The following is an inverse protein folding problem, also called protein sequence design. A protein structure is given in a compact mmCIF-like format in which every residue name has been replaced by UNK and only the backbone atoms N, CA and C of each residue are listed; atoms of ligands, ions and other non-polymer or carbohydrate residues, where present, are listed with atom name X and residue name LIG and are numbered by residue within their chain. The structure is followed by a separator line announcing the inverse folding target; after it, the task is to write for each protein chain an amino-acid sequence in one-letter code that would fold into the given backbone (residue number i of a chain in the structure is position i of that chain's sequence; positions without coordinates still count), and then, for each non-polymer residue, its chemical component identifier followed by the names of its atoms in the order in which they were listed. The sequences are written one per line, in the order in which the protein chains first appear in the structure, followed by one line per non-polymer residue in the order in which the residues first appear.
data_IF_087424875348
#
_entry.id   IF_087424875348
#
_cell.length_a   1.000
_cell.length_b   1.000
_cell.length_c   1.000
_cell.angle_alpha   90.00
_cell.angle_beta   90.00
_cell.angle_gamma   90.00
#
_symmetry.space_group_name_H-M   'P 1'
#
loop_
_entity.id
_entity.type
_entity.pdbx_description
1 polymer ?
#
# COMPACT_ATOMS: atom_id res chain seq x y z
N UNK A 1 2.33 -8.89 9.18
CA UNK A 1 0.88 -9.43 8.99
C UNK A 1 0.45 -10.96 8.33
N UNK A 2 0.69 -11.91 7.63
CA UNK A 2 0.97 -13.32 7.37
C UNK A 2 1.13 -13.62 8.87
N UNK A 3 2.28 -13.67 9.20
CA UNK A 3 2.62 -14.58 10.40
C UNK A 3 1.45 -13.70 12.06
N UNK A 4 1.12 -12.76 11.73
CA UNK A 4 -0.54 -12.98 12.88
C UNK A 4 -1.20 -13.74 12.85
N UNK A 5 -1.40 -13.59 11.64
CA UNK A 5 -2.90 -14.67 11.09
C UNK A 5 -2.81 -15.74 11.54
N UNK A 6 -1.16 -15.94 10.98
CA UNK A 6 -0.53 -17.48 11.24
C UNK A 6 -1.02 -18.03 12.83
N UNK A 7 -0.21 -17.34 13.67
CA UNK A 7 -0.61 -17.51 15.26
C UNK A 7 -1.99 -17.22 15.99
N UNK A 8 -2.75 -16.64 14.98
CA UNK A 8 -3.97 -16.31 15.44
C UNK A 8 -5.05 -17.87 15.35
N UNK A 9 -4.97 -18.23 14.22
CA UNK A 9 -5.50 -19.11 13.41
C UNK A 9 -5.16 -20.33 14.24
N UNK A 10 -3.69 -21.00 13.98
CA UNK A 10 -3.09 -22.09 15.19
C UNK A 10 -3.81 -21.91 16.41
N UNK A 11 -3.29 -20.24 17.23
CA UNK A 11 -3.98 -20.71 18.76
C UNK A 11 -5.15 -20.79 19.29
N UNK A 12 -6.09 -20.22 18.22
CA UNK A 12 -7.66 -19.69 18.12
C UNK A 12 -7.58 -21.73 18.12
N UNK A 13 -7.34 -22.58 17.19
CA UNK A 13 -7.61 -23.73 17.02
C UNK A 13 -7.24 -24.68 18.04
N UNK A 14 -5.75 -24.61 18.80
CA UNK A 14 -5.09 -25.53 20.10
C UNK A 14 -6.10 -25.30 21.22
N UNK A 15 -6.55 -23.52 21.24
CA UNK A 15 -7.34 -22.85 22.61
C UNK A 15 -8.45 -23.78 22.40
N UNK A 16 -9.06 -23.72 21.30
CA UNK A 16 -10.40 -24.45 21.17
C UNK A 16 -10.02 -25.81 21.11
N UNK A 17 -9.59 -26.39 21.06
CA UNK A 17 -9.20 -27.89 21.46
C UNK A 17 -8.54 -28.41 22.66
N UNK A 18 -8.31 -27.31 23.23
CA UNK A 18 -7.42 -28.12 24.62
C UNK A 18 -9.17 -27.36 25.90
N UNK A 19 -9.71 -26.21 25.58
CA UNK A 19 -11.00 -26.21 26.47
C UNK A 19 -11.69 -26.70 26.08
N UNK A 20 -12.67 -27.25 24.82
CA UNK A 20 -13.33 -28.23 24.42
C UNK A 20 -12.86 -29.57 25.22
N UNK A 21 -13.23 -30.13 26.78
CA UNK A 21 -12.97 -31.16 27.12
C UNK A 21 -13.52 -32.37 26.19
N UNK A 22 -14.01 -32.81 25.11
CA UNK A 22 -14.58 -33.87 24.54
C UNK A 22 -13.83 -34.09 22.99
N UNK A 23 -12.72 -33.19 22.49
CA UNK A 23 -12.27 -32.42 21.15
C UNK A 23 -11.21 -33.91 21.13
N UNK A 24 -10.66 -34.35 21.87
CA UNK A 24 -9.86 -35.32 21.42
C UNK A 24 -10.43 -36.99 21.08
N UNK A 25 -11.62 -37.02 22.49
CA UNK A 25 -12.26 -38.04 21.96
C UNK A 25 -13.51 -37.55 20.35
N UNK A 26 -14.01 -36.44 20.38
CA UNK A 26 -14.78 -36.06 18.78
C UNK A 26 -13.63 -36.39 17.78
N UNK A 27 -12.16 -35.88 17.93
CA UNK A 27 -11.16 -36.57 16.77
C UNK A 27 -11.29 -37.72 16.58
N UNK A 28 -11.01 -38.86 17.54
CA UNK A 28 -10.79 -40.03 17.23
C UNK A 28 -12.35 -41.58 17.02
N UNK A 29 -12.72 -40.21 17.20
CA UNK A 29 -14.59 -40.88 17.30
C UNK A 29 -15.29 -40.70 15.60
N UNK A 30 -15.00 -39.49 15.07
CA UNK A 30 -15.64 -38.91 14.05
C UNK A 30 -14.13 -39.17 12.76
N UNK A 31 -15.19 -38.72 11.27
CA UNK A 31 -14.41 -38.35 10.47
C UNK A 31 -13.88 -37.17 10.10
N UNK A 32 -13.68 -36.17 11.28
CA UNK A 32 -13.57 -35.01 11.22
C UNK A 32 -12.45 -34.31 10.33
N UNK A 33 -11.25 -34.95 10.81
CA UNK A 33 -9.97 -34.82 10.16
C UNK A 33 -10.10 -35.07 8.63
N UNK A 34 -10.61 -36.12 7.95
CA UNK A 34 -10.91 -36.39 6.74
C UNK A 34 -11.64 -35.14 6.16
N UNK A 35 -12.90 -34.98 6.82
CA UNK A 35 -13.46 -34.31 6.28
C UNK A 35 -13.53 -32.24 5.92
N UNK A 36 -12.46 -32.11 6.84
CA UNK A 36 -11.44 -31.27 6.90
C UNK A 36 -10.78 -30.77 6.22
N UNK A 37 -9.53 -31.75 5.96
CA UNK A 37 -8.56 -31.79 5.25
C UNK A 37 -8.89 -31.62 3.78
N UNK A 38 -10.32 -32.81 3.13
CA UNK A 38 -10.67 -32.69 2.00
C UNK A 38 -11.41 -31.29 1.81
N UNK A 39 -12.17 -31.00 2.22
CA UNK A 39 -12.60 -29.70 2.11
C UNK A 39 -11.48 -28.59 2.06
N UNK A 40 -10.50 -28.38 2.62
CA UNK A 40 -9.19 -27.81 2.61
C UNK A 40 -8.37 -27.97 1.41
N UNK A 41 -8.33 -29.27 1.06
CA UNK A 41 -7.90 -29.58 -0.40
C UNK A 41 -8.84 -28.94 -1.55
N UNK A 42 -9.98 -29.38 -1.68
CA UNK A 42 -10.81 -28.50 -2.77
C UNK A 42 -10.89 -26.82 -2.43
N UNK A 43 -10.91 -26.11 -1.13
CA UNK A 43 -10.38 -25.02 -1.02
C UNK A 43 -9.28 -24.97 -1.54
N UNK A 44 -8.33 -25.05 -1.21
CA UNK A 44 -6.82 -24.11 -2.08
C UNK A 44 -6.68 -24.64 -3.37
N UNK A 45 -7.04 -25.86 -3.95
CA UNK A 45 -7.71 -26.41 -5.45
C UNK A 45 -8.13 -25.14 -6.39
N UNK A 46 -9.55 -24.64 -5.36
CA UNK A 46 -10.14 -23.61 -6.09
C UNK A 46 -9.51 -21.67 -6.09
N UNK A 47 -8.86 -22.00 -4.79
CA UNK A 47 -8.62 -20.51 -5.06
C UNK A 47 -7.04 -19.91 -5.81
N UNK A 48 -6.36 -21.05 -5.74
CA UNK A 48 -5.46 -21.13 -6.89
C UNK A 48 -5.47 -20.91 -7.80
N UNK A 49 -6.16 -21.76 -8.27
CA UNK A 49 -7.07 -21.45 -9.79
C UNK A 49 -7.50 -20.19 -10.23
N UNK A 50 -8.16 -19.48 -9.12
CA UNK A 50 -8.95 -17.67 -9.18
C UNK A 50 -7.74 -16.79 -9.41
N UNK A 51 -6.85 -17.36 -8.61
CA UNK A 51 -5.32 -16.49 -8.35
C UNK A 51 -4.38 -16.52 -9.37
N UNK A 52 -4.53 -18.21 -10.32
CA UNK A 52 -3.97 -17.77 -11.62
C UNK A 52 -4.57 -17.60 -12.73
N UNK A 53 -6.28 -17.47 -12.57
CA UNK A 53 -6.56 -17.18 -13.97
C UNK A 53 -6.81 -15.60 -13.69
N UNK A 54 -6.44 -14.82 -12.51
CA UNK A 54 -6.75 -13.43 -12.03
C UNK A 54 -5.44 -12.79 -13.01
N UNK A 55 -3.86 -13.57 -12.20
CA UNK A 55 -2.49 -13.55 -12.74
C UNK A 55 -2.87 -13.03 -14.39
N UNK A 56 -3.63 -14.14 -15.09
CA UNK A 56 -3.27 -14.56 -16.37
C UNK A 56 -3.66 -13.08 -17.46
N UNK A 57 -4.96 -12.91 -16.86
CA UNK A 57 -6.00 -11.69 -17.28
C UNK A 57 -5.26 -10.74 -17.06
N UNK A 58 -4.26 -10.50 -16.24
CA UNK A 58 -3.53 -9.10 -16.03
C UNK A 58 -2.42 -9.18 -16.95
N UNK A 59 -1.87 -9.95 -17.15
CA UNK A 59 -0.50 -10.68 -18.14
C UNK A 59 -1.50 -10.18 -19.36
N UNK A 60 -2.39 -10.87 -19.71
CA UNK A 60 -3.15 -10.59 -21.31
C UNK A 60 -2.89 -9.08 -21.15
N UNK A 61 -3.29 -8.38 -20.35
CA UNK A 61 -3.58 -6.57 -20.53
C UNK A 61 -1.98 -6.76 -20.72
N UNK A 62 -0.95 -6.71 -20.54
CA UNK A 62 0.22 -6.23 -20.59
C UNK A 62 1.06 -7.00 -22.25
N UNK A 63 0.16 -7.72 -22.70
CA UNK A 63 0.80 -8.70 -24.15
C UNK A 63 -0.01 -7.87 -24.96
N UNK A 64 -0.76 -6.28 -24.53
CA UNK A 64 -1.32 -5.53 -26.27
C UNK A 64 -0.76 -5.75 -26.88
N UNK A 65 -1.39 -4.85 -27.93
CA UNK A 65 -0.50 -4.64 -29.25
C UNK A 65 0.92 -3.34 -28.88
N UNK A 66 1.77 -3.34 -29.77
CA UNK A 66 2.71 -2.55 -29.89
C UNK A 66 2.70 -1.15 -29.82
N UNK A 67 1.44 -0.92 -30.98
CA UNK A 67 1.12 0.52 -30.87
C UNK A 67 0.63 1.23 -29.43
N UNK A 68 -0.36 0.66 -28.60
CA UNK A 68 -0.49 0.88 -26.92
C UNK A 68 0.58 0.74 -26.13
N UNK A 69 1.82 -0.05 -26.58
CA UNK A 69 3.17 0.00 -25.94
C UNK A 69 3.54 1.04 -25.83
N UNK A 70 3.71 1.54 -27.20
CA UNK A 70 4.17 2.78 -27.69
C UNK A 70 4.19 4.04 -27.01
N UNK A 71 2.27 4.27 -27.29
CA UNK A 71 2.11 5.22 -26.56
C UNK A 71 1.67 5.37 -25.06
N UNK A 72 2.07 4.18 -24.70
CA UNK A 72 2.68 4.16 -22.64
C UNK A 72 3.49 4.88 -23.03
N UNK A 73 4.85 3.79 -23.31
CA UNK A 73 6.46 4.78 -22.96
C UNK A 73 6.26 6.03 -23.80
N UNK A 74 5.61 6.63 -24.82
CA UNK A 74 5.85 7.78 -25.10
C UNK A 74 5.12 8.88 -23.84
N UNK A 75 3.90 8.96 -23.20
CA UNK A 75 3.75 9.58 -22.14
C UNK A 75 4.25 9.17 -20.55
N UNK A 76 4.89 8.26 -20.62
CA UNK A 76 6.25 8.01 -19.23
C UNK A 76 7.18 8.82 -19.44
N UNK A 77 7.85 9.01 -20.91
CA UNK A 77 8.50 9.91 -21.33
C UNK A 77 8.72 11.34 -20.79
N UNK A 78 7.71 11.88 -21.65
CA UNK A 78 6.59 13.33 -21.19
C UNK A 78 6.90 13.68 -20.07
N UNK A 79 6.05 12.67 -19.16
CA UNK A 79 5.81 12.73 -17.79
C UNK A 79 7.52 12.61 -17.37
N UNK A 80 8.40 11.80 -17.23
CA UNK A 80 9.70 12.13 -16.64
C UNK A 80 10.59 12.99 -17.15
N UNK A 81 10.15 13.84 -18.51
CA UNK A 81 10.69 14.71 -18.57
C UNK A 81 10.35 16.19 -18.31
N UNK A 82 8.70 16.38 -17.76
CA UNK A 82 8.42 17.41 -17.16
C UNK A 82 8.88 17.46 -15.73
N UNK A 83 9.14 16.21 -15.53
CA UNK A 83 9.46 16.27 -13.52
C UNK A 83 11.34 17.10 -13.62
N UNK A 84 11.77 16.41 -15.13
CA UNK A 84 13.09 16.62 -15.27
C UNK A 84 13.37 18.21 -15.11
N UNK A 85 12.34 19.00 -15.96
CA UNK A 85 12.49 19.64 -15.86
C UNK A 85 12.07 21.15 -14.35
N UNK A 86 11.19 20.18 -13.83
CA UNK A 86 10.56 20.99 -12.52
C UNK A 86 12.05 20.76 -11.34
N UNK A 87 12.64 19.86 -11.25
CA UNK A 87 13.71 19.15 -10.50
C UNK A 87 14.83 19.96 -11.12
N UNK A 88 15.24 20.47 -12.60
CA UNK A 88 16.55 21.17 -12.51
C UNK A 88 17.42 20.41 -13.04
N UNK A 89 16.69 19.05 -12.93
CA UNK A 89 18.21 18.14 -13.81
C UNK A 89 18.40 17.76 -15.16
N UNK A 90 19.42 17.20 -15.86
CA UNK A 90 18.94 16.78 -16.81
C UNK A 90 18.44 15.75 -17.46
N UNK A 91 18.05 14.67 -16.14
CA UNK A 91 17.57 13.21 -16.37
C UNK A 91 16.90 13.19 -14.99
N UNK A 92 15.66 12.85 -15.00
CA UNK A 92 15.13 12.67 -13.60
C UNK A 92 15.32 11.08 -13.38
N UNK A 93 15.52 10.85 -11.88
CA UNK A 93 16.16 9.49 -11.29
C UNK A 93 14.75 8.61 -11.76
N UNK A 94 15.98 7.36 -11.81
CA UNK A 94 15.53 5.93 -12.47
C UNK A 94 14.69 5.18 -11.16
N UNK A 95 15.09 5.56 -10.47
CA UNK A 95 14.71 4.39 -9.17
C UNK A 95 13.40 5.88 -8.73
N UNK A 96 12.47 4.83 -8.06
CA UNK A 96 10.92 5.12 -7.98
C UNK A 96 11.19 5.80 -6.89
N UNK A 97 11.87 5.15 -5.75
CA UNK A 97 12.25 6.25 -4.45
C UNK A 97 13.31 7.69 -4.75
N UNK A 98 14.20 7.46 -5.38
CA UNK A 98 14.94 8.60 -5.78
C UNK A 98 14.34 9.86 -6.38
N UNK A 99 13.33 9.06 -7.42
CA UNK A 99 12.14 10.07 -7.94
C UNK A 99 11.31 11.10 -6.97
N UNK A 100 10.74 10.14 -6.49
CA UNK A 100 9.50 10.62 -5.82
C UNK A 100 10.59 11.75 -4.36
N UNK A 101 11.60 11.12 -3.93
CA UNK A 101 12.39 12.09 -2.78
C UNK A 101 12.95 13.53 -3.84
N UNK A 102 13.14 13.35 -4.72
CA UNK A 102 13.37 14.84 -5.30
C UNK A 102 12.45 15.68 -5.98
N UNK A 103 11.34 15.03 -6.17
CA UNK A 103 10.46 16.11 -6.48
C UNK A 103 9.79 16.44 -5.04
N UNK A 104 9.59 15.86 -3.99
CA UNK A 104 9.63 16.34 -2.30
C UNK A 104 10.02 17.23 -2.06
N UNK A 105 11.57 17.03 -2.46
CA UNK A 105 12.73 18.08 -1.80
C UNK A 105 12.87 19.02 -2.56
N UNK A 106 12.38 19.10 -3.88
CA UNK A 106 12.45 20.37 -4.53
C UNK A 106 10.98 21.59 -4.47
N UNK A 107 9.84 20.52 -3.90
CA UNK A 107 8.57 21.27 -3.58
C UNK A 107 9.40 21.83 -1.95
N UNK A 108 9.43 21.28 -1.04
CA UNK A 108 10.55 21.87 0.08
C UNK A 108 10.92 23.20 -0.53
N UNK A 109 11.82 23.25 -1.41
CA UNK A 109 12.71 24.78 -1.53
C UNK A 109 11.59 25.37 -1.86
N UNK A 110 10.82 24.95 -3.02
CA UNK A 110 9.91 26.42 -3.36
C UNK A 110 8.93 26.59 -2.55
N UNK A 111 8.43 26.10 -1.25
CA UNK A 111 8.01 26.56 -0.72
C UNK A 111 9.00 27.60 0.92
N UNK A 112 9.77 27.00 0.59
CA UNK A 112 11.44 28.01 1.22
C UNK A 112 11.24 29.27 0.47
N UNK A 113 11.25 29.21 -1.03
CA UNK A 113 11.78 30.12 -1.95
C UNK A 113 10.15 31.07 -1.46
N UNK A 114 9.04 30.64 -1.81
CA UNK A 114 7.84 31.25 -1.52
C UNK A 114 7.94 32.15 -0.21
N UNK A 115 8.39 31.20 1.07
CA UNK A 115 8.49 31.81 2.16
C UNK A 115 9.05 32.82 2.33
N UNK A 116 10.44 33.04 1.93
CA UNK A 116 11.41 34.02 1.81
C UNK A 116 11.34 35.19 0.94
N UNK A 117 10.19 34.90 0.29
CA UNK A 117 9.85 36.03 -0.80
C UNK A 117 9.11 36.86 -0.73
N UNK A 118 8.38 36.47 0.84
CA UNK A 118 7.29 37.32 1.42
C UNK A 118 7.85 38.38 2.34
N UNK A 119 8.07 40.25 2.11
CA UNK A 119 8.68 40.90 2.39
C UNK A 119 8.01 40.68 4.00
N UNK A 120 8.57 41.08 5.33
CA UNK A 120 8.50 41.54 6.80
C UNK A 120 7.19 42.45 6.60
N UNK A 121 6.93 43.21 5.61
CA UNK A 121 6.10 44.61 5.52
C UNK A 121 4.66 43.97 4.62
N UNK A 122 4.82 43.16 4.46
CA UNK A 122 3.71 42.40 3.29
C UNK A 122 2.40 42.12 4.92
N UNK A 123 1.08 42.20 3.71
CA UNK A 123 -0.14 41.82 5.14
C UNK A 123 0.04 40.84 5.90
N UNK A 124 -0.21 40.97 7.41
CA UNK A 124 -0.21 40.05 8.50
C UNK A 124 -0.71 38.77 7.90
N UNK A 125 -1.92 38.58 7.39
CA UNK A 125 -2.84 37.72 7.06
C UNK A 125 -2.14 37.06 5.77
N UNK A 126 -1.48 37.59 4.76
CA UNK A 126 -1.20 36.92 4.04
C UNK A 126 0.16 36.30 4.48
N UNK A 127 1.05 36.89 5.65
CA UNK A 127 2.81 36.07 5.91
C UNK A 127 1.96 35.19 6.95
N UNK A 128 1.11 34.99 7.52
CA UNK A 128 0.37 33.80 8.15
C UNK A 128 0.43 32.59 7.34
N UNK A 129 -0.59 32.98 6.01
CA UNK A 129 -1.10 31.94 5.58
C UNK A 129 0.11 31.36 4.70
N UNK A 130 1.34 31.88 4.29
CA UNK A 130 2.11 31.57 3.56
C UNK A 130 2.81 30.92 4.50
N UNK A 131 3.03 31.26 5.69
CA UNK A 131 3.73 30.75 7.02
C UNK A 131 3.32 28.97 7.12
N UNK A 132 1.98 29.29 7.52
CA UNK A 132 1.01 27.52 7.79
C UNK A 132 1.42 26.52 6.60
N UNK A 133 0.99 27.08 5.71
CA UNK A 133 1.28 26.22 4.34
C UNK A 133 2.63 25.98 4.50
N UNK A 134 3.45 26.92 4.43
CA UNK A 134 5.03 26.15 4.24
C UNK A 134 5.57 25.86 4.73
N UNK A 135 5.38 25.86 5.99
CA UNK A 135 5.64 24.97 7.53
C UNK A 135 5.10 23.83 7.88
N UNK A 136 4.21 23.69 7.04
CA UNK A 136 2.91 22.03 6.64
C UNK A 136 3.99 21.54 5.81
N UNK A 137 4.42 22.07 4.61
CA UNK A 137 5.12 21.59 3.57
C UNK A 137 6.22 21.10 3.51
N UNK A 138 7.34 22.07 4.56
CA UNK A 138 8.78 21.79 4.61
C UNK A 138 9.06 20.46 5.82
N UNK A 139 8.22 20.36 6.66
CA UNK A 139 8.12 19.61 7.68
C UNK A 139 7.40 18.23 7.40
N UNK A 140 6.70 18.41 6.56
CA UNK A 140 5.87 17.02 5.70
C UNK A 140 7.32 16.63 4.82
N UNK A 141 7.87 17.83 3.78
CA UNK A 141 9.01 17.01 2.71
C UNK A 141 10.35 16.57 3.74
N UNK A 142 10.82 16.80 4.43
CA UNK A 142 11.66 16.60 5.57
C UNK A 142 11.64 15.01 6.14
N UNK A 143 10.00 15.08 6.52
CA UNK A 143 9.90 13.65 7.21
C UNK A 143 9.85 12.65 6.25
N UNK A 144 9.11 13.01 4.85
CA UNK A 144 9.00 11.56 3.88
C UNK A 144 10.17 11.77 3.42
N UNK A 145 11.13 12.80 3.17
CA UNK A 145 12.40 12.59 2.27
C UNK A 145 13.63 11.62 2.99
N UNK A 146 13.38 11.56 4.29
CA UNK A 146 13.72 11.01 5.33
C UNK A 146 13.63 9.27 5.29
N UNK A 147 12.60 8.95 5.42
CA UNK A 147 11.63 7.70 5.09
C UNK A 147 12.08 6.89 4.00
N UNK A 148 12.36 7.87 2.61
CA UNK A 148 13.01 7.30 1.30
C UNK A 148 14.46 7.22 1.21
N UNK A 149 15.21 7.60 2.31
CA UNK A 149 16.75 7.21 2.27
C UNK A 149 16.12 5.61 2.49
N UNK A 150 17.14 5.47 1.30
CA UNK A 150 17.15 4.00 1.59
C UNK A 150 16.46 3.17 0.99
N UNK A 151 15.32 3.41 0.76
CA UNK A 151 14.03 2.83 0.64
C UNK A 151 13.77 2.17 -0.78
N UNK A 152 13.67 0.51 -0.70
CA UNK A 152 13.48 -0.13 -1.92
C UNK A 152 12.08 -0.27 -2.39
N UNK A 153 12.15 -0.07 -3.85
CA UNK A 153 10.71 -0.23 -4.59
C UNK A 153 10.18 -1.49 -4.34
N UNK A 154 8.66 -1.91 -3.82
CA UNK A 154 8.02 -2.89 -3.29
C UNK A 154 7.92 -2.79 -2.02
N UNK A 155 8.81 -2.56 -0.88
CA UNK A 155 8.65 -2.50 0.43
C UNK A 155 7.44 -1.32 0.39
N UNK A 156 6.63 -1.60 1.64
CA UNK A 156 5.49 -0.67 1.79
C UNK A 156 5.93 1.17 1.56
N UNK A 157 7.17 1.32 2.41
CA UNK A 157 7.48 2.98 2.63
C UNK A 157 7.53 3.34 1.90
N UNK A 158 7.58 2.80 0.46
CA UNK A 158 7.99 4.23 -1.13
C UNK A 158 7.33 4.44 -1.37
N UNK A 159 5.58 3.59 -1.03
CA UNK A 159 4.04 3.82 -1.47
C UNK A 159 3.61 4.83 -0.39
N UNK A 160 3.71 4.24 0.77
CA UNK A 160 3.21 4.67 2.18
C UNK A 160 4.02 6.67 2.22
N UNK A 161 4.76 6.77 1.77
CA UNK A 161 5.72 7.98 1.47
C UNK A 161 4.48 8.90 0.54
N UNK A 162 4.88 8.58 -0.89
CA UNK A 162 3.61 8.64 -1.54
C UNK A 162 2.56 9.32 -1.29
N UNK A 163 1.93 8.30 -0.77
CA UNK A 163 0.51 8.45 -0.25
C UNK A 163 0.02 9.58 0.90
N UNK A 164 0.60 9.71 1.78
CA UNK A 164 0.92 10.53 3.03
C UNK A 164 1.25 12.34 2.74
N UNK A 165 1.70 12.40 1.27
CA UNK A 165 2.41 13.61 1.53
C UNK A 165 0.67 14.33 0.42
N UNK A 166 0.05 15.44 1.11
CA UNK A 166 -1.42 15.70 0.98
C UNK A 166 -1.18 16.76 -0.04
N UNK A 167 -0.75 16.77 -1.12
CA UNK A 167 -0.39 17.32 -2.45
C UNK A 167 -1.76 17.74 -2.43
N UNK A 168 -3.10 17.30 -2.67
CA UNK A 168 -4.52 17.82 -3.37
C UNK A 168 -4.80 18.92 -2.03
N UNK A 169 -4.87 19.11 -0.72
CA UNK A 169 -4.91 20.07 0.14
C UNK A 169 -3.84 21.29 -0.31
N UNK A 170 -2.51 21.01 -0.38
CA UNK A 170 -1.32 22.07 -0.60
C UNK A 170 -1.47 22.54 -1.84
N UNK A 171 -2.16 21.69 -2.77
CA UNK A 171 -2.55 22.52 -4.04
C UNK A 171 -3.45 23.77 -4.21
N UNK A 172 -4.45 23.27 -3.25
CA UNK A 172 -6.03 24.21 -2.65
C UNK A 172 -5.42 25.34 -2.14
N UNK A 173 -4.83 24.64 -1.15
CA UNK A 173 -4.29 26.50 0.14
C UNK A 173 -3.43 27.07 -1.25
N UNK A 174 -2.55 26.47 -1.73
CA UNK A 174 -1.61 27.56 -2.39
C UNK A 174 -2.49 28.16 -3.70
N UNK A 175 -3.24 27.58 -4.27
CA UNK A 175 -4.33 28.64 -5.37
C UNK A 175 -5.08 29.53 -4.82
N UNK A 176 -5.72 29.52 -3.43
CA UNK A 176 -6.30 30.07 -2.52
C UNK A 176 -6.02 31.10 -2.14
N UNK A 177 -4.36 31.19 -1.56
CA UNK A 177 -3.35 32.67 -1.61
C UNK A 177 -3.30 33.25 -2.69
N UNK A 178 -2.83 32.54 -4.14
CA UNK A 178 -2.51 33.09 -5.15
C UNK A 178 -4.01 34.14 -5.53
N UNK A 179 -5.31 33.42 -5.60
CA UNK A 179 -6.42 34.27 -5.86
C UNK A 179 -6.86 35.42 -4.67
N UNK A 180 -6.72 35.34 -3.38
CA UNK A 180 -7.17 35.87 -2.64
C UNK A 180 -5.81 37.30 -2.21
N UNK A 181 -4.59 37.11 -2.78
CA UNK A 181 -3.89 38.12 -2.51
C UNK A 181 -2.96 38.05 -3.80
N UNK A 182 -3.52 38.07 -5.02
CA UNK A 182 -2.73 38.07 -6.54
C UNK A 182 -2.38 39.35 -6.43
N UNK A 183 -3.20 40.92 -6.13
CA UNK A 183 -2.72 42.38 -5.91
C UNK A 183 -1.84 42.46 -4.94
N UNK A 184 -1.38 41.57 -3.96
CA UNK A 184 -0.62 42.02 -2.56
C UNK A 184 0.79 41.39 -2.67
N UNK A 185 0.98 40.46 -3.64
CA UNK A 185 1.84 39.52 -4.15
C UNK A 185 2.76 40.26 -5.28
N UNK A 186 4.25 40.76 -5.02
CA UNK A 186 5.00 40.86 -5.99
C UNK A 186 5.56 39.53 -7.08
N UNK A 187 5.81 40.53 -8.15
CA UNK A 187 6.60 39.03 -9.43
C UNK A 187 7.17 38.31 -8.71
N UNK A 188 8.03 38.44 -7.75
CA UNK A 188 8.77 37.31 -6.61
C UNK A 188 8.12 35.94 -6.23
N UNK A 189 7.18 36.77 -5.54
CA UNK A 189 6.11 36.25 -4.61
C UNK A 189 4.78 35.45 -5.66
N UNK A 190 4.60 36.00 -6.26
CA UNK A 190 3.89 35.32 -7.88
C UNK A 190 4.41 33.49 -8.53
N UNK A 191 5.71 34.70 -9.19
CA UNK A 191 6.59 33.35 -9.42
C UNK A 191 6.99 32.00 -8.43
N UNK A 192 7.51 32.40 -7.42
CA UNK A 192 7.39 31.42 -5.90
C UNK A 192 6.28 30.43 -5.92
N UNK A 193 4.99 31.08 -5.72
CA UNK A 193 4.03 30.45 -5.83
C UNK A 193 3.56 29.40 -7.01
N UNK A 194 3.36 30.19 -8.06
CA UNK A 194 3.36 29.46 -9.41
C UNK A 194 4.41 27.87 -9.77
N UNK A 195 5.55 28.38 -9.20
CA UNK A 195 6.66 26.99 -9.33
C UNK A 195 6.21 26.30 -8.04
N UNK A 196 5.90 26.39 -7.22
CA UNK A 196 5.06 25.78 -6.13
C UNK A 196 3.75 24.94 -6.04
N UNK A 197 3.14 25.09 -7.13
CA UNK A 197 1.82 24.92 -7.17
C UNK A 197 2.90 23.65 -8.52
N UNK A 198 3.43 24.30 -9.50
CA UNK A 198 3.81 23.80 -10.58
C UNK A 198 4.52 21.99 -10.17
N UNK A 199 4.86 22.20 -8.85
CA UNK A 199 5.65 20.99 -8.42
C UNK A 199 4.90 20.02 -7.66
N UNK A 200 3.75 20.86 -7.20
CA UNK A 200 2.85 20.07 -6.66
C UNK A 200 2.06 19.43 -7.55
N UNK A 201 1.82 19.91 -8.62
CA UNK A 201 1.13 18.82 -9.80
C UNK A 201 1.74 17.93 -10.05
N UNK A 202 2.71 17.48 -9.81
CA UNK A 202 2.89 16.60 -10.78
C UNK A 202 3.18 15.23 -9.80
N UNK A 203 2.88 15.29 -8.29
CA UNK A 203 2.67 14.87 -7.22
C UNK A 203 1.25 13.05 -7.65
N UNK A 204 0.07 14.28 -8.14
CA UNK A 204 -1.10 13.56 -8.66
C UNK A 204 -0.61 12.08 -9.59
N UNK A 205 -0.10 12.61 -10.74
CA UNK A 205 0.43 11.28 -11.81
C UNK A 205 1.46 11.06 -11.29
N UNK A 206 2.26 11.06 -10.85
CA UNK A 206 3.69 10.35 -10.10
C UNK A 206 2.83 9.50 -9.05
N UNK A 207 2.01 9.33 -8.10
CA UNK A 207 1.34 8.77 -6.95
C UNK A 207 0.73 7.79 -8.08
N UNK A 208 -0.08 8.02 -8.87
CA UNK A 208 -1.27 6.69 -9.83
C UNK A 208 -0.24 5.60 -10.29
N UNK A 209 1.11 6.78 -10.75
CA UNK A 209 1.89 5.44 -11.82
C UNK A 209 2.77 4.83 -11.05
N UNK A 210 2.90 5.25 -9.55
CA UNK A 210 3.54 4.39 -8.65
C UNK A 210 2.86 3.87 -7.82
N UNK A 211 1.65 3.68 -7.46
CA UNK A 211 0.43 2.99 -7.09
C UNK A 211 0.08 1.81 -8.31
N UNK A 212 0.10 2.36 -9.43
CA UNK A 212 -0.01 1.16 -10.37
C UNK A 212 1.23 -0.11 -10.49
N UNK A 213 1.99 0.24 -10.65
CA UNK A 213 3.60 -0.11 -10.88
C UNK A 213 3.16 -1.13 -9.20
N UNK A 214 3.24 -0.77 -7.74
CA UNK A 214 3.12 -1.47 -6.94
C UNK A 214 1.99 -2.51 -6.84
N UNK A 215 1.16 -2.00 -7.07
CA UNK A 215 -0.64 -3.34 -7.46
C UNK A 215 0.16 -4.11 -8.60
N UNK A 216 0.58 -4.08 -9.94
CA UNK A 216 1.29 -5.09 -10.50
C UNK A 216 2.58 -5.91 -9.82
N UNK A 217 3.34 -5.01 -9.15
CA UNK A 217 4.37 -6.33 -8.83
C UNK A 217 3.65 -6.68 -7.11
N UNK A 218 3.18 -6.24 -6.21
CA UNK A 218 2.18 -7.37 -5.44
C UNK A 218 1.38 -8.39 -5.80
N UNK A 219 0.97 -8.13 -6.90
CA UNK A 219 0.50 -8.86 -7.63
C UNK A 219 0.75 -10.37 -8.00
N UNK A 220 2.21 -9.93 -9.06
CA UNK A 220 2.79 -10.69 -9.33
C UNK A 220 3.32 -11.44 -8.39
N UNK A 221 4.06 -11.19 -7.52
CA UNK A 221 4.45 -12.02 -6.07
C UNK A 221 3.64 -12.72 -5.09
N UNK A 222 2.53 -12.11 -5.05
CA UNK A 222 1.15 -12.54 -4.25
C UNK A 222 1.37 -14.49 -5.18
N UNK A 223 0.87 -14.26 -6.70
CA UNK A 223 0.88 -15.43 -7.80
C UNK A 223 2.03 -16.44 -7.09
N UNK A 224 3.44 -16.00 -6.86
CA UNK A 224 4.29 -17.01 -6.66
C UNK A 224 4.32 -17.36 -5.31
N UNK A 225 4.02 -16.34 -4.02
CA UNK A 225 3.32 -17.10 -3.10
C UNK A 225 2.82 -17.87 -2.82
N UNK A 226 1.83 -17.62 -3.23
CA UNK A 226 0.03 -18.73 -3.62
C UNK A 226 0.76 -20.12 -4.01
N UNK A 227 1.47 -20.02 -5.03
CA UNK A 227 1.61 -21.22 -6.00
C UNK A 227 2.64 -22.34 -4.89
N UNK A 228 3.89 -21.56 -4.58
CA UNK A 228 4.88 -22.33 -3.29
C UNK A 228 3.59 -22.95 -2.42
N UNK A 229 3.29 -22.11 -1.46
CA UNK A 229 2.62 -21.84 -0.87
C UNK A 229 1.63 -23.15 -0.69
N UNK A 230 0.57 -23.19 -1.65
CA UNK A 230 -0.37 -24.40 -2.22
C UNK A 230 0.31 -25.86 -2.49
N UNK A 231 1.52 -25.68 -3.07
CA UNK A 231 2.20 -27.18 -2.93
C UNK A 231 2.22 -27.61 -2.23
N UNK A 232 2.41 -27.27 -1.11
CA UNK A 232 3.03 -27.32 0.60
C UNK A 232 1.54 -27.56 1.35
N UNK A 233 0.68 -26.48 1.37
CA UNK A 233 -0.98 -27.19 1.69
C UNK A 233 -1.76 -28.38 1.25
N UNK A 234 -1.19 -28.65 -0.16
CA UNK A 234 -1.93 -29.76 -0.84
C UNK A 234 -1.44 -30.81 -0.09
N UNK A 235 0.42 -31.12 -0.31
CA UNK A 235 0.75 -32.27 0.68
C UNK A 235 0.45 -32.60 1.90
N UNK A 236 0.16 -31.32 2.87
CA UNK A 236 0.19 -31.46 4.07
C UNK A 236 -1.31 -32.05 4.13
N UNK A 237 -2.53 -31.49 3.68
CA UNK A 237 -4.20 -31.78 3.54
C UNK A 237 -3.99 -32.98 3.34
N UNK A 238 -3.26 -33.33 1.77
CA UNK A 238 -3.29 -34.48 1.10
C UNK A 238 -2.34 -35.85 2.00
N UNK A 239 -1.23 -35.21 2.86
CA UNK A 239 -0.88 -36.45 3.98
C UNK A 239 -1.75 -36.96 4.96
N UNK A 240 -2.35 -35.73 5.42
CA UNK A 240 -3.58 -35.98 6.50
C UNK A 240 -4.54 -37.09 6.37
N UNK A 241 -5.09 -36.89 4.86
CA UNK A 241 -6.30 -37.26 4.73
C UNK A 241 -5.87 -38.97 3.90
N UNK A 242 -4.50 -38.96 3.61
CA UNK A 242 -4.13 -40.64 2.74
C UNK A 242 -3.43 -41.32 4.37
N UNK A 243 -2.61 -40.69 4.70
CA UNK A 243 -1.43 -41.52 5.57
C UNK A 243 -1.27 -40.98 7.16
N UNK A 244 -2.80 -39.70 7.72
CA UNK A 244 -2.73 -39.93 8.74
C UNK A 244 -4.15 -40.83 9.53
N UNK A 245 -3.66 -41.54 10.61
CA UNK A 245 -4.20 -42.41 11.84
C UNK A 245 -4.58 -41.67 12.88
N UNK A 246 -5.86 -40.99 13.63
CA UNK A 246 -5.93 -40.52 14.24
C UNK A 246 -6.12 -41.78 15.82
N UNK A 247 -6.57 -42.86 15.07
CA UNK A 247 -6.79 -43.59 15.91
C UNK A 247 -5.26 -44.29 16.48
N UNK A 248 -4.45 -44.44 15.86
CA UNK A 248 -3.16 -44.93 16.26
C UNK A 248 -2.08 -43.98 16.77
N UNK A 249 -2.17 -42.48 16.54
CA UNK A 249 -1.40 -41.40 16.59
C UNK A 249 -1.33 -41.14 18.19
N UNK A 250 0.10 -41.22 19.12
CA UNK A 250 -0.35 -41.70 20.55
C UNK A 250 0.90 -40.75 20.70
N UNK A 251 1.39 -39.46 20.40
CA UNK A 251 2.74 -38.85 20.50
C UNK A 251 2.11 -37.96 21.99
N UNK A 252 2.88 -38.14 23.01
CA UNK A 252 2.97 -37.35 24.14
C UNK A 252 4.12 -36.53 23.99
N UNK A 253 3.98 -35.10 24.59
CA UNK A 253 5.55 -34.13 24.60
C UNK A 253 5.23 -33.35 25.91
N UNK A 254 6.09 -33.81 27.40
CA UNK A 254 5.66 -32.82 28.54
C UNK A 254 4.48 -32.91 29.26
N UNK A 255 3.95 -34.61 28.92
CA UNK A 255 2.78 -35.17 29.49
C UNK A 255 1.56 -34.69 29.16
N UNK A 256 1.63 -33.60 27.90
CA UNK A 256 0.52 -33.09 27.01
C UNK A 256 0.27 -34.22 25.60
N UNK A 257 -0.94 -34.64 25.37
CA UNK A 257 -1.13 -35.39 24.20
C UNK A 257 -1.36 -34.53 23.29
N UNK A 258 -0.78 -35.00 22.40
CA UNK A 258 -0.39 -33.46 20.76
C UNK A 258 -1.00 -33.81 20.15
N UNK A 259 -2.30 -34.80 19.53
CA UNK A 259 -2.76 -35.37 18.69
C UNK A 259 -3.45 -33.90 18.31
N UNK A 260 -4.09 -32.56 19.21
CA UNK A 260 -5.41 -31.23 19.06
C UNK A 260 -4.05 -30.37 18.34
N UNK A 261 -3.11 -30.61 18.65
CA UNK A 261 -2.14 -29.89 18.35
C UNK A 261 -1.53 -30.11 17.11
N UNK A 262 -1.00 -31.73 16.47
CA UNK A 262 -1.00 -31.85 15.18
C UNK A 262 -1.72 -31.64 14.22
N UNK A 263 -2.94 -31.52 14.41
CA UNK A 263 -4.06 -31.50 13.84
C UNK A 263 -4.52 -29.80 13.24
N UNK A 264 -4.11 -29.26 14.30
CA UNK A 264 -3.84 -27.70 14.72
C UNK A 264 -3.36 -26.75 13.53
N UNK A 265 -1.97 -27.82 13.64
CA UNK A 265 -0.78 -27.33 12.75
C UNK A 265 -0.85 -27.47 11.18
N UNK A 266 -1.28 -28.53 11.32
CA UNK A 266 -1.52 -28.91 9.58
C UNK A 266 -2.58 -28.23 9.11
N UNK A 267 -3.90 -28.19 10.04
CA UNK A 267 -5.03 -27.58 9.50
C UNK A 267 -4.28 -25.95 9.10
N UNK A 268 -3.38 -25.64 9.92
CA UNK A 268 -2.77 -24.21 9.78
C UNK A 268 -2.10 -24.00 8.88
N UNK A 269 -0.96 -24.87 8.35
CA UNK A 269 -0.62 -25.18 7.59
C UNK A 269 -1.10 -25.72 6.04
N UNK A 270 -2.07 -26.01 6.14
CA UNK A 270 -3.18 -25.91 4.78
C UNK A 270 -4.40 -24.73 4.30
N UNK A 271 -3.78 -23.50 5.45
CA UNK A 271 -4.79 -22.44 5.00
C UNK A 271 -3.75 -21.63 4.87
N UNK A 272 -2.33 -21.52 4.72
CA UNK A 272 -1.49 -20.86 4.21
C UNK A 272 -1.77 -19.73 2.51
N UNK A 273 -2.14 -20.76 2.05
CA UNK A 273 -2.27 -20.13 0.43
C UNK A 273 -3.44 -18.90 1.03
N UNK A 274 -4.41 -19.24 1.77
CA UNK A 274 -5.58 -18.60 1.85
C UNK A 274 -5.36 -17.02 2.74
N UNK A 275 -4.77 -17.49 4.01
CA UNK A 275 -4.16 -16.74 4.73
C UNK A 275 -3.13 -15.32 4.07
N UNK A 276 -1.91 -15.52 2.90
CA UNK A 276 -1.39 -15.02 1.90
C UNK A 276 -2.12 -14.09 1.41
N UNK A 277 -3.29 -14.77 0.66
CA UNK A 277 -4.78 -14.16 -0.30
C UNK A 277 -5.33 -12.90 0.73
N UNK A 278 -5.53 -13.30 1.84
CA UNK A 278 -6.24 -12.56 3.02
C UNK A 278 -5.59 -10.95 3.51
N UNK A 279 -3.99 -11.75 3.29
CA UNK A 279 -3.19 -10.56 3.56
C UNK A 279 -2.73 -9.30 2.87
N UNK A 280 -2.73 -10.15 1.46
CA UNK A 280 -2.73 -9.28 0.46
C UNK A 280 -3.65 -8.43 0.12
N UNK A 281 -5.07 -8.74 0.06
CA UNK A 281 -6.55 -8.14 0.15
C UNK A 281 -6.39 -7.09 0.69
N UNK A 282 -6.29 -7.07 2.48
CA UNK A 282 -6.21 -6.26 3.52
C UNK A 282 -4.76 -5.04 3.42
N UNK A 283 -3.89 -5.55 2.53
CA UNK A 283 -2.79 -4.44 2.75
C UNK A 283 -3.10 -3.18 1.38
N UNK A 284 -3.89 -4.32 0.17
CA UNK A 284 -4.38 -3.45 -1.08
C UNK A 284 -5.60 -2.64 -0.31
N UNK A 285 -6.41 -3.02 -0.16
CA UNK A 285 -8.01 -2.03 0.58
C UNK A 285 -7.59 -0.86 1.59
N UNK A 286 -6.74 -1.32 2.63
CA UNK A 286 -5.61 -0.25 3.22
C UNK A 286 -4.85 1.01 2.00
N UNK A 287 -4.39 0.60 1.49
CA UNK A 287 -3.55 1.23 0.54
C UNK A 287 -4.82 2.25 -0.33
N UNK A 288 -5.16 1.54 -0.90
CA UNK A 288 -6.64 2.49 -2.23
C UNK A 288 -7.33 3.04 -1.13
N UNK A 289 -7.92 2.63 0.45
CA UNK A 289 -8.65 3.27 0.99
C UNK A 289 -7.78 4.77 1.48
N UNK A 290 -6.49 4.67 1.31
CA UNK A 290 -5.19 5.99 1.67
C UNK A 290 -4.85 7.08 0.50
N UNK A 291 -5.48 6.66 -0.36
CA UNK A 291 -5.42 7.07 -1.99
C UNK A 291 -6.85 7.27 -2.51
N UNK A 292 -8.01 7.53 -2.09
CA UNK A 292 -9.15 7.57 -2.33
C UNK A 292 -9.41 8.51 -3.17
N UNK A 293 -8.77 9.61 -2.68
CA UNK A 293 -8.93 11.27 -3.37
C UNK A 293 -8.01 11.04 -5.03
N UNK A 294 -8.92 10.79 -5.92
CA UNK A 294 -7.93 11.25 -7.26
C UNK A 294 -8.37 12.66 -7.79
N UNK A 295 -8.81 13.33 -7.20
CA UNK A 295 -9.69 15.27 -7.53
C UNK A 295 -9.19 15.54 -6.23
N UNK A 296 -9.39 17.60 -6.26
CA UNK A 296 -9.00 18.23 -5.56
C UNK A 296 -10.11 17.92 -4.09
N UNK A 297 -11.37 16.52 -4.33
CA UNK A 297 -11.57 16.59 -2.95
C UNK A 297 -11.11 16.30 -1.62
N UNK A 298 -11.03 16.45 -0.78
CA UNK A 298 -10.46 16.28 0.87
C UNK A 298 -11.40 15.65 1.26
N UNK A 299 -10.58 13.99 0.64
CA UNK A 299 -11.99 12.88 1.45
C UNK A 299 -11.57 12.37 2.88
N UNK A 300 -10.52 13.02 2.64
CA UNK A 300 -9.63 12.52 4.76
C UNK A 300 -10.40 13.66 5.56
N UNK A 301 -11.05 13.10 6.86
CA UNK A 301 -11.19 14.46 8.10
C UNK A 301 -9.50 14.40 8.53
N UNK A 302 -9.50 15.63 7.98
CA UNK A 302 -7.70 16.22 8.45
C UNK A 302 -8.25 17.17 9.35
N UNK A 303 -7.71 17.41 10.43
CA UNK A 303 -7.94 17.79 11.47
C UNK A 303 -7.62 19.51 11.43
N UNK A 304 -7.17 20.31 10.00
CA UNK A 304 -6.96 21.29 9.64
C UNK A 304 -7.90 21.89 8.71
N UNK A 305 -8.95 20.86 8.24
CA UNK A 305 -10.38 21.69 7.73
C UNK A 305 -11.20 22.64 8.32
N UNK A 306 -10.70 24.08 8.27
CA UNK A 306 -11.89 25.35 8.43
C UNK A 306 -12.99 25.03 7.34
N UNK A 307 -13.95 24.25 8.09
CA UNK A 307 -15.16 24.32 7.31
C UNK A 307 -15.39 26.26 6.48
N UNK A 308 -15.72 25.68 5.34
CA UNK A 308 -16.22 26.65 4.20
C UNK A 308 -17.46 27.51 4.41
N UNK A 309 -17.84 28.43 5.34
CA UNK A 309 -18.44 29.28 5.59
C UNK A 309 -19.14 30.08 4.58
N UNK A 310 -20.15 29.82 4.24
CA UNK A 310 -20.99 29.88 2.82
C UNK A 310 -21.56 31.54 3.65
N UNK A 311 -21.51 32.50 3.33
CA UNK A 311 -22.58 33.59 3.87
C UNK A 311 -23.09 34.07 1.82
N UNK A 312 -24.83 33.33 2.49
CA UNK A 312 -25.70 33.91 1.34
C UNK A 312 -26.16 35.46 1.98
#
# INVERSE_FOLDING_TARGET
MVGILLGIVFGTLVSVGYLYDPAESTIRTSDSVDTLFQGLLTATITVVTLVLAVNQLVLSQELGAVKDQRKRMEGAMEFRKDVADVIQTPVSPSRPAQFLRALIDVSGQHAEELRNSIPNTANEELRREVEDITDSLIGNADQVSKGLDNARFGEFDVVSSALNFNYSWKIFAARRIHERYSDELDKTGTEALEQLIEALQLFGPAREHFKTLYFQWELINLSRRILVASILSLLVAGGMVIFFNDATYSVVIFDVKTLVVAVAAAATISLVPFLILLAYVMRIATVAKRTLSIGPFILRETEDVTEVEWNH
#
